data_IF_500452663882
#
_entry.id   IF_500452663882
#
_cell.length_a   1.000
_cell.length_b   1.000
_cell.length_c   1.000
_cell.angle_alpha   90.00
_cell.angle_beta   90.00
_cell.angle_gamma   90.00
#
_symmetry.space_group_name_H-M   'P 1'
#
loop_
_entity.id
_entity.type
_entity.pdbx_description
1 polymer ?
#
# COMPACT_ATOMS: atom_id res chain seq x y z
N UNK A 1 -7.22 -9.09 13.81
CA UNK A 1 -7.34 -8.24 12.84
C UNK A 1 -6.66 -8.52 12.08
N UNK A 2 -6.34 -8.32 10.57
CA UNK A 2 -5.62 -8.11 9.55
C UNK A 2 -5.38 -6.60 9.69
N UNK A 3 -4.32 -5.73 9.62
CA UNK A 3 -3.76 -4.04 9.81
C UNK A 3 -3.00 -4.23 8.29
N UNK A 4 -3.19 -3.05 7.44
CA UNK A 4 -2.13 -2.83 6.27
C UNK A 4 -1.66 -1.19 6.48
N UNK A 5 -0.73 -1.23 6.60
CA UNK A 5 0.43 -0.29 6.51
C UNK A 5 -0.24 0.44 4.63
N UNK A 6 -0.26 1.78 4.86
CA UNK A 6 0.12 2.12 3.45
C UNK A 6 1.28 3.32 3.52
N UNK A 7 2.47 2.95 3.13
CA UNK A 7 3.51 3.54 2.93
C UNK A 7 3.34 4.92 1.67
N UNK A 8 3.37 6.52 3.01
CA UNK A 8 3.06 7.66 1.65
C UNK A 8 4.95 7.59 0.84
N UNK A 9 6.00 7.74 1.26
CA UNK A 9 7.07 7.84 0.65
C UNK A 9 7.14 6.18 -0.23
N UNK A 10 6.58 5.17 -0.35
CA UNK A 10 6.56 4.34 -1.08
C UNK A 10 5.50 3.94 -1.94
N UNK A 11 4.60 4.50 -1.78
CA UNK A 11 2.83 4.03 -2.36
C UNK A 11 2.35 2.73 -2.36
N UNK A 12 2.79 2.01 -1.37
CA UNK A 12 3.25 0.62 -1.43
C UNK A 12 2.03 0.23 0.58
N UNK A 13 1.33 -0.69 -0.05
CA UNK A 13 0.47 -1.30 1.23
C UNK A 13 1.25 -2.72 1.43
N UNK A 14 1.38 -2.80 2.84
CA UNK A 14 1.95 -4.12 3.09
C UNK A 14 0.62 -4.11 4.32
N UNK A 15 0.95 -5.71 4.25
CA UNK A 15 0.29 -6.36 5.75
C UNK A 15 0.90 -6.05 7.06
N UNK A 16 0.66 -5.72 7.80
CA UNK A 16 1.03 -5.29 8.76
C UNK A 16 0.98 -6.93 9.80
N UNK A 17 1.62 -7.84 10.25
CA UNK A 17 1.37 -8.57 11.26
C UNK A 17 1.54 -8.04 12.52
N UNK A 18 0.75 -9.11 13.90
CA UNK A 18 0.50 -8.15 14.96
C UNK A 18 1.34 -8.09 16.13
N UNK A 19 3.15 -8.23 14.78
CA UNK A 19 4.34 -7.82 15.78
C UNK A 19 5.10 -6.31 15.07
N UNK A 20 4.25 -6.27 13.86
CA UNK A 20 4.84 -5.21 12.78
C UNK A 20 5.08 -3.66 13.22
N UNK A 21 6.62 -3.12 13.60
CA UNK A 21 6.25 -1.99 13.81
C UNK A 21 5.77 -0.57 12.51
N UNK A 22 5.45 0.35 12.22
CA UNK A 22 4.84 0.67 11.41
C UNK A 22 5.59 1.53 10.46
N UNK A 23 6.22 0.58 9.97
CA UNK A 23 7.86 0.98 9.26
C UNK A 23 7.68 0.83 8.35
N UNK A 24 7.70 0.69 6.96
CA UNK A 24 8.12 0.53 5.36
C UNK A 24 8.99 -0.87 5.11
N UNK A 25 8.67 -1.68 4.62
CA UNK A 25 9.92 -2.51 4.13
C UNK A 25 10.80 -2.51 2.98
N UNK A 26 9.94 -1.61 2.34
CA UNK A 26 10.56 -1.55 1.18
C UNK A 26 11.07 0.08 1.02
N UNK A 27 11.21 0.77 2.08
CA UNK A 27 12.27 2.54 1.73
C UNK A 27 12.46 2.44 3.48
N UNK A 28 12.42 1.50 4.73
CA UNK A 28 12.55 1.98 5.66
C UNK A 28 11.61 3.14 6.64
N UNK A 29 10.88 3.51 5.20
CA UNK A 29 9.72 5.30 5.96
C UNK A 29 8.59 4.57 7.42
N UNK A 30 8.68 5.37 8.08
CA UNK A 30 7.38 5.36 8.86
C UNK A 30 6.52 6.21 8.56
N UNK A 31 6.75 6.83 7.49
CA UNK A 31 5.64 7.51 7.11
C UNK A 31 4.70 7.66 6.19
N UNK A 32 3.69 7.04 6.86
CA UNK A 32 2.27 6.30 6.43
C UNK A 32 1.27 5.69 7.57
N UNK A 33 -0.04 5.13 6.98
CA UNK A 33 -1.04 5.49 7.99
C UNK A 33 -1.38 3.78 8.24
N UNK A 34 -2.33 3.98 8.94
CA UNK A 34 -2.41 2.30 9.10
C UNK A 34 -3.85 2.10 8.74
N UNK A 35 -4.20 1.23 7.37
CA UNK A 35 -5.72 1.27 7.01
C UNK A 35 -5.73 -0.03 7.53
N UNK A 36 -7.85 0.07 7.13
CA UNK A 36 -8.63 -1.09 7.12
C UNK A 36 -8.60 -1.75 5.86
N UNK A 37 -8.95 -3.21 5.84
CA UNK A 37 -9.22 -4.24 5.07
C UNK A 37 -10.48 -3.14 3.86
N UNK A 38 -11.16 -2.82 4.30
CA UNK A 38 -12.38 -1.94 3.53
C UNK A 38 -11.47 -0.99 2.50
N UNK A 39 -10.78 -0.27 3.20
CA UNK A 39 -9.75 1.27 2.63
C UNK A 39 -8.97 -0.08 1.37
N UNK A 40 -8.50 -0.88 1.94
CA UNK A 40 -7.08 -1.74 0.80
C UNK A 40 -8.19 -1.78 -0.29
N UNK A 41 -9.21 -2.73 0.02
CA UNK A 41 -10.15 -2.76 -1.08
C UNK A 41 -10.72 -1.68 -2.13
N UNK A 42 -11.01 -0.67 -1.64
CA UNK A 42 -11.97 0.73 -2.51
C UNK A 42 -10.39 1.08 -3.09
N UNK A 43 -9.28 0.95 -2.63
CA UNK A 43 -7.90 1.63 -2.93
C UNK A 43 -7.51 0.69 -4.57
N UNK A 44 -7.83 -0.45 -4.16
CA UNK A 44 -7.62 -2.07 -5.47
C UNK A 44 -9.07 -1.19 -6.18
N UNK A 45 -9.69 -1.18 -5.56
CA UNK A 45 -11.42 -1.51 -7.04
C UNK A 45 -10.90 0.03 -7.62
N UNK A 46 -10.41 1.44 -6.89
CA UNK A 46 -10.43 2.35 -7.68
C UNK A 46 -8.68 2.73 -8.52
N UNK A 47 -8.28 1.96 -8.49
CA UNK A 47 -6.83 1.63 -9.21
C UNK A 47 -5.69 2.63 -8.74
N UNK A 48 -5.46 2.69 -7.08
CA UNK A 48 -4.55 3.22 -6.05
C UNK A 48 -3.49 2.72 -5.79
N UNK A 49 -3.87 1.11 -5.46
CA UNK A 49 -2.98 0.15 -4.85
C UNK A 49 -2.90 -0.73 -6.20
N UNK A 50 -2.56 -0.24 -7.23
CA UNK A 50 -2.04 -1.92 -8.06
C UNK A 50 0.05 -1.60 -8.11
N UNK A 51 0.31 -2.64 -8.64
CA UNK A 51 1.95 -2.55 -9.35
C UNK A 51 1.70 -2.59 -10.67
N UNK A 52 0.73 -3.18 -11.25
CA UNK A 52 0.39 -3.08 -12.72
C UNK A 52 -0.83 -2.54 -12.90
N UNK A 53 -1.16 -1.48 -14.09
CA UNK A 53 -2.09 -0.62 -14.32
C UNK A 53 -2.95 -2.13 -15.11
N UNK A 54 -4.31 -1.80 -13.95
CA UNK A 54 -5.35 -3.14 -15.19
C UNK A 54 -5.74 -3.21 -16.56
N UNK A 55 -5.52 -1.69 -16.58
CA UNK A 55 -5.82 -1.22 -18.39
C UNK A 55 -4.81 -1.22 -19.03
N UNK A 56 -3.93 -1.52 -18.92
CA UNK A 56 -2.76 -1.14 -19.79
C UNK A 56 -1.77 -2.51 -19.30
N UNK A 57 -1.87 -3.53 -18.41
CA UNK A 57 -1.18 -4.65 -18.26
C UNK A 57 0.51 -4.31 -18.03
N UNK A 58 0.79 -2.68 -17.56
CA UNK A 58 2.17 -2.21 -17.76
C UNK A 58 2.12 -2.53 -16.02
N UNK A 59 3.64 -1.74 -15.36
CA UNK A 59 3.72 -1.36 -14.21
C UNK A 59 3.05 0.13 -14.21
N UNK A 60 2.09 0.21 -12.85
CA UNK A 60 1.89 1.45 -13.03
C UNK A 60 3.15 2.11 -12.68
N UNK A 61 2.66 3.44 -13.39
CA UNK A 61 3.63 4.63 -13.25
C UNK A 61 3.44 4.73 -11.85
N UNK A 62 4.51 4.56 -10.40
CA UNK A 62 4.65 5.06 -10.02
C UNK A 62 5.20 6.69 -10.12
N UNK A 63 3.88 7.56 -9.96
CA UNK A 63 3.87 9.07 -9.46
C UNK A 63 4.64 9.40 -8.63
N UNK A 64 5.97 9.71 -9.21
CA UNK A 64 7.46 10.01 -7.89
C UNK A 64 6.57 11.49 -7.62
#
# INVERSE_FOLDING_TARGET
MAQFFECFGCKNVILLSNEAKTVCPGCGSANGQVISFERVKQGMDAGVFYNIDPRTGKPAKKKR
#
